data_IF_259585151391
#
_entry.id   IF_259585151391
#
_cell.length_a   1.000
_cell.length_b   1.000
_cell.length_c   1.000
_cell.angle_alpha   90.00
_cell.angle_beta   90.00
_cell.angle_gamma   90.00
#
_symmetry.space_group_name_H-M   'P 1'
#
loop_
_entity.id
_entity.type
_entity.pdbx_description
1 polymer ?
#
# COMPACT_ATOMS: atom_id res chain seq x y z
N UNK A 1 15.30 61.25 -41.53
CA UNK A 1 14.22 61.64 -42.07
C UNK A 1 13.02 60.56 -41.18
N UNK A 2 12.28 61.07 -40.73
CA UNK A 2 11.42 60.01 -40.06
C UNK A 2 9.90 60.36 -41.03
N UNK A 3 9.22 59.48 -41.32
CA UNK A 3 8.59 58.87 -42.12
C UNK A 3 6.95 59.48 -42.00
N UNK A 4 6.54 60.21 -42.20
CA UNK A 4 4.94 60.94 -42.05
C UNK A 4 3.88 60.10 -41.88
N UNK A 5 3.20 59.45 -40.43
CA UNK A 5 2.75 58.54 -40.30
C UNK A 5 1.23 59.35 -40.45
N UNK A 6 0.20 58.67 -41.44
CA UNK A 6 -0.85 58.90 -41.70
C UNK A 6 -1.87 58.68 -40.72
N UNK A 7 -2.45 60.12 -39.97
CA UNK A 7 -3.33 59.60 -38.71
C UNK A 7 -4.43 60.36 -38.86
N UNK A 8 -5.96 59.35 -38.72
CA UNK A 8 -6.95 60.10 -39.19
C UNK A 8 -7.38 60.81 -37.66
N UNK A 9 -8.26 61.79 -38.02
CA UNK A 9 -8.37 63.08 -37.05
C UNK A 9 -10.45 63.07 -37.01
N UNK A 10 -10.69 62.44 -35.52
CA UNK A 10 -12.12 62.60 -35.26
C UNK A 10 -11.99 63.89 -34.21
N UNK A 11 -13.56 64.25 -34.55
CA UNK A 11 -13.78 65.34 -33.96
C UNK A 11 -15.37 64.79 -33.27
N UNK A 12 -15.09 65.04 -31.57
CA UNK A 12 -15.85 64.83 -30.81
C UNK A 12 -17.07 65.62 -30.25
N UNK A 13 -18.28 65.18 -29.60
CA UNK A 13 -19.63 65.94 -30.13
C UNK A 13 -19.40 67.68 -29.34
N UNK A 14 -18.54 67.13 -28.40
CA UNK A 14 -17.93 68.88 -27.48
C UNK A 14 -16.86 69.58 -28.60
N UNK A 15 -16.37 69.17 -30.09
CA UNK A 15 -15.76 69.60 -30.34
C UNK A 15 -14.25 69.63 -30.21
N UNK A 16 -13.86 68.94 -29.06
CA UNK A 16 -12.26 68.76 -29.16
C UNK A 16 -11.63 67.61 -30.42
N UNK A 17 -10.82 67.60 -31.31
CA UNK A 17 -10.19 66.94 -32.11
C UNK A 17 -8.66 66.32 -31.17
N UNK A 18 -8.81 64.44 -31.83
CA UNK A 18 -8.08 64.17 -31.39
C UNK A 18 -7.66 63.23 -32.68
N UNK A 19 -6.49 62.67 -32.61
CA UNK A 19 -5.94 61.80 -33.88
C UNK A 19 -5.39 60.91 -33.64
N UNK A 20 -5.67 59.29 -34.38
CA UNK A 20 -5.88 58.27 -33.98
C UNK A 20 -4.64 57.51 -34.78
N UNK A 21 -3.67 57.00 -35.12
CA UNK A 21 -2.93 56.14 -36.15
C UNK A 21 -3.55 55.14 -36.77
N UNK A 22 -3.85 55.52 -37.88
CA UNK A 22 -4.41 54.70 -39.10
C UNK A 22 -3.59 53.29 -38.77
N UNK A 23 -4.38 51.92 -38.13
CA UNK A 23 -3.92 50.55 -38.27
C UNK A 23 -4.44 49.72 -39.43
N UNK A 24 -3.27 49.61 -40.27
CA UNK A 24 -3.21 48.98 -41.88
C UNK A 24 -3.41 47.45 -40.97
N UNK A 25 -4.69 47.12 -41.57
CA UNK A 25 -5.09 45.67 -41.43
C UNK A 25 -4.16 44.61 -41.94
N UNK A 26 -3.20 43.55 -41.06
CA UNK A 26 -2.21 42.99 -41.31
C UNK A 26 -3.35 41.63 -42.12
N UNK A 27 -2.53 41.36 -43.02
CA UNK A 27 -3.07 40.33 -44.20
C UNK A 27 -2.48 39.12 -43.65
N UNK A 28 -3.88 38.29 -43.17
CA UNK A 28 -4.10 36.92 -42.39
C UNK A 28 -3.01 35.72 -43.37
N UNK A 29 -1.70 35.80 -42.69
CA UNK A 29 -0.99 34.77 -42.83
C UNK A 29 -1.52 33.32 -42.70
N UNK A 30 -1.48 32.62 -43.64
CA UNK A 30 -2.05 31.27 -43.75
C UNK A 30 -1.09 30.34 -43.61
N UNK A 31 0.06 30.37 -43.03
CA UNK A 31 1.12 29.21 -43.09
C UNK A 31 1.36 28.51 -41.73
N UNK A 32 1.33 29.20 -40.94
CA UNK A 32 1.00 28.76 -39.11
C UNK A 32 -0.02 27.58 -39.00
N UNK A 33 -0.88 27.75 -39.57
CA UNK A 33 -2.54 26.69 -39.48
C UNK A 33 -1.80 25.26 -40.01
N UNK A 34 -1.36 24.96 -41.36
CA UNK A 34 -0.91 24.12 -41.43
C UNK A 34 0.50 23.54 -40.95
N UNK A 35 1.30 24.07 -40.29
CA UNK A 35 2.69 23.86 -39.74
C UNK A 35 2.09 23.01 -38.59
N UNK A 36 1.22 23.76 -38.07
CA UNK A 36 0.66 23.21 -36.54
C UNK A 36 0.21 21.95 -36.64
N UNK A 37 -0.68 21.70 -37.66
CA UNK A 37 -1.59 20.81 -38.17
C UNK A 37 -0.69 19.32 -38.19
N UNK A 38 0.32 19.74 -39.28
CA UNK A 38 1.12 18.71 -39.61
C UNK A 38 2.12 18.25 -38.71
N UNK A 39 2.40 19.24 -37.63
CA UNK A 39 3.10 18.82 -36.22
C UNK A 39 2.22 18.19 -35.53
N UNK A 40 0.99 18.18 -35.58
CA UNK A 40 0.04 17.33 -34.50
C UNK A 40 -0.27 15.97 -34.98
N UNK A 41 -0.38 15.88 -36.35
CA UNK A 41 -0.92 14.70 -36.91
C UNK A 41 0.59 13.61 -36.63
N UNK A 42 1.92 14.65 -37.17
CA UNK A 42 3.10 13.81 -36.65
C UNK A 42 3.41 13.39 -35.24
N UNK A 43 3.11 14.07 -34.12
CA UNK A 43 3.00 13.73 -32.67
C UNK A 43 1.61 12.46 -32.37
N UNK A 44 0.81 12.97 -33.13
CA UNK A 44 -0.28 11.41 -32.77
C UNK A 44 -0.01 10.15 -33.71
N UNK A 45 0.94 9.95 -34.79
CA UNK A 45 1.60 8.89 -35.11
C UNK A 45 2.40 8.48 -34.02
N UNK A 46 3.37 9.35 -33.49
CA UNK A 46 4.90 8.78 -32.73
C UNK A 46 3.53 8.41 -31.62
N UNK A 47 2.89 8.98 -30.79
CA UNK A 47 2.13 8.32 -29.69
C UNK A 47 1.45 7.35 -29.80
N UNK A 48 0.90 6.90 -31.09
CA UNK A 48 0.19 5.52 -31.86
C UNK A 48 1.34 5.06 -32.08
N UNK A 49 2.39 5.10 -32.54
CA UNK A 49 3.21 4.08 -32.81
C UNK A 49 4.42 3.99 -31.41
N UNK A 50 4.47 4.52 -30.34
CA UNK A 50 5.15 4.45 -29.20
C UNK A 50 4.22 3.40 -28.45
N UNK A 51 2.56 3.76 -28.45
CA UNK A 51 1.60 3.13 -27.72
C UNK A 51 1.62 1.01 -28.58
N UNK A 52 2.15 1.12 -29.73
CA UNK A 52 1.99 -0.19 -30.58
C UNK A 52 3.10 -0.93 -30.27
N UNK A 53 4.05 0.05 -29.94
CA UNK A 53 5.79 -0.63 -29.57
C UNK A 53 6.14 -1.03 -28.09
N UNK A 54 5.14 -0.57 -27.21
CA UNK A 54 4.87 -1.17 -26.03
C UNK A 54 3.30 -2.53 -25.60
N UNK A 55 3.00 -2.37 -26.49
CA UNK A 55 1.99 -3.37 -26.65
C UNK A 55 2.11 -4.39 -26.17
N UNK A 56 3.49 -5.14 -26.70
CA UNK A 56 3.97 -6.62 -26.37
C UNK A 56 4.04 -6.35 -25.00
N UNK A 57 5.00 -5.73 -24.12
CA UNK A 57 5.43 -5.53 -23.22
C UNK A 57 4.54 -4.94 -22.14
N UNK A 58 3.35 -4.74 -22.31
CA UNK A 58 2.00 -4.67 -21.37
C UNK A 58 1.23 -5.44 -22.03
N UNK A 59 1.27 -6.46 -22.70
CA UNK A 59 0.36 -7.97 -22.97
C UNK A 59 1.20 -8.54 -22.11
N UNK A 60 2.35 -8.81 -22.35
CA UNK A 60 3.55 -9.89 -21.42
C UNK A 60 3.09 -9.54 -19.96
N UNK A 61 3.11 -7.95 -19.38
CA UNK A 61 2.98 -7.91 -18.21
C UNK A 61 1.71 -8.34 -17.44
N UNK A 62 0.79 -8.73 -18.27
CA UNK A 62 -0.70 -8.79 -18.00
C UNK A 62 -0.82 -10.14 -18.04
N UNK A 63 -0.30 -10.67 -19.21
CA UNK A 63 -0.22 -12.10 -18.64
C UNK A 63 0.44 -12.78 -17.69
N UNK A 64 1.58 -12.40 -17.08
CA UNK A 64 2.31 -12.39 -16.08
C UNK A 64 1.52 -12.19 -14.83
N UNK A 65 1.28 -11.26 -14.95
CA UNK A 65 0.30 -10.71 -13.74
C UNK A 65 -1.28 -11.70 -13.75
N UNK A 66 -1.77 -12.49 -14.82
CA UNK A 66 -2.71 -13.19 -14.91
C UNK A 66 -2.24 -14.65 -14.28
N UNK A 67 -0.92 -15.00 -14.32
CA UNK A 67 -0.41 -16.20 -13.85
C UNK A 67 -0.19 -15.95 -12.27
N UNK A 68 0.72 -14.71 -12.28
CA UNK A 68 1.37 -14.58 -10.91
C UNK A 68 -0.12 -14.46 -9.53
N UNK A 69 -0.86 -13.83 -10.19
CA UNK A 69 -1.96 -13.59 -9.13
C UNK A 69 -3.06 -14.98 -8.66
N UNK A 70 -2.93 -15.77 -9.44
CA UNK A 70 -3.39 -17.14 -8.73
C UNK A 70 -1.99 -17.73 -8.21
N UNK A 71 -0.96 -17.64 -8.27
CA UNK A 71 -0.02 -18.17 -7.97
C UNK A 71 0.17 -17.92 -6.38
N UNK A 72 0.36 -16.78 -6.45
CA UNK A 72 0.52 -15.67 -4.90
C UNK A 72 -1.09 -16.08 -3.88
N UNK A 73 -2.19 -16.32 -4.77
CA UNK A 73 -3.44 -16.97 -4.20
C UNK A 73 -2.94 -18.34 -3.07
N UNK A 74 -2.43 -19.16 -3.62
CA UNK A 74 -2.27 -20.43 -3.40
C UNK A 74 -0.50 -20.34 -2.77
N UNK A 75 -0.21 -19.98 -2.51
CA UNK A 75 1.05 -20.05 -1.75
C UNK A 75 0.39 -18.89 -1.06
N UNK A 76 -0.17 -18.30 -0.51
CA UNK A 76 -1.04 -17.29 0.55
C UNK A 76 -1.74 -18.54 1.31
N UNK A 77 -2.38 -19.70 0.89
CA UNK A 77 -3.33 -20.45 1.27
C UNK A 77 -2.33 -21.58 2.05
N UNK A 78 -1.38 -21.79 1.41
CA UNK A 78 -0.20 -22.86 1.78
C UNK A 78 0.41 -22.38 3.28
N UNK A 79 1.00 -20.81 3.10
CA UNK A 79 1.51 -20.55 4.19
C UNK A 79 1.03 -20.24 5.35
N UNK A 80 -0.86 -20.09 5.08
CA UNK A 80 -1.66 -19.80 5.71
C UNK A 80 -1.57 -21.23 6.78
N UNK A 81 -1.84 -22.03 6.27
CA UNK A 81 -1.87 -23.35 6.91
C UNK A 81 -0.91 -23.57 7.76
N UNK A 82 0.57 -23.53 7.64
CA UNK A 82 1.48 -23.09 8.00
C UNK A 82 1.27 -22.52 9.23
N UNK A 83 1.44 -21.46 9.38
CA UNK A 83 1.18 -20.31 10.31
C UNK A 83 0.49 -20.49 11.36
N UNK A 84 -0.53 -21.18 10.77
CA UNK A 84 -1.85 -21.67 12.12
C UNK A 84 -1.15 -22.77 13.00
N UNK A 85 -0.58 -23.82 11.97
CA UNK A 85 -0.09 -24.83 12.82
C UNK A 85 0.70 -24.49 13.52
N UNK A 86 1.90 -23.15 13.00
CA UNK A 86 3.15 -23.27 13.95
C UNK A 86 2.71 -22.05 15.19
N UNK A 87 1.51 -21.23 14.81
CA UNK A 87 1.13 -19.89 15.92
C UNK A 87 0.44 -21.22 16.96
N UNK A 88 -0.21 -22.23 16.59
CA UNK A 88 -1.40 -22.51 17.41
C UNK A 88 -0.33 -23.63 18.33
N UNK A 89 0.87 -24.20 17.85
CA UNK A 89 1.92 -24.95 18.68
C UNK A 89 2.64 -23.44 19.72
N UNK A 90 3.06 -22.82 18.63
CA UNK A 90 3.25 -21.82 19.80
C UNK A 90 2.74 -20.82 20.85
N UNK A 91 1.53 -20.94 20.82
CA UNK A 91 0.77 -20.14 21.70
C UNK A 91 0.74 -21.84 22.78
N UNK A 92 0.63 -22.70 22.55
CA UNK A 92 0.57 -23.95 23.39
C UNK A 92 2.06 -23.80 23.87
N UNK A 93 2.87 -23.82 23.42
CA UNK A 93 4.41 -23.63 24.39
C UNK A 93 4.25 -22.82 25.72
N UNK A 94 3.91 -21.59 24.63
CA UNK A 94 4.24 -20.15 25.43
C UNK A 94 3.16 -20.11 26.92
N UNK A 95 1.63 -20.87 26.41
CA UNK A 95 1.32 -21.37 27.97
C UNK A 95 2.11 -21.85 29.46
N UNK A 96 2.60 -22.86 28.60
CA UNK A 96 3.45 -24.10 29.40
C UNK A 96 4.93 -23.34 29.74
N UNK A 97 5.43 -22.37 29.17
CA UNK A 97 6.50 -21.47 29.08
C UNK A 97 6.17 -20.59 30.58
N UNK A 98 4.85 -20.00 30.35
CA UNK A 98 4.59 -19.03 31.03
C UNK A 98 4.08 -19.12 32.85
N UNK A 99 3.37 -20.71 32.85
CA UNK A 99 3.28 -21.24 33.86
C UNK A 99 4.32 -21.42 34.79
N UNK A 100 5.65 -21.86 34.20
CA UNK A 100 6.53 -22.08 34.65
C UNK A 100 7.24 -21.24 35.34
N UNK A 101 7.43 -20.12 34.16
CA UNK A 101 8.19 -18.76 34.87
C UNK A 101 7.48 -18.16 36.02
N UNK A 102 6.14 -18.42 36.35
CA UNK A 102 5.41 -17.76 37.35
C UNK A 102 5.69 -18.61 38.63
N UNK A 103 5.45 -19.99 38.39
CA UNK A 103 5.62 -20.96 39.71
C UNK A 103 7.19 -20.84 39.90
N UNK A 104 8.58 -20.35 39.04
CA UNK A 104 9.36 -20.29 39.38
C UNK A 104 9.98 -18.89 40.45
N UNK A 105 9.10 -18.14 39.64
CA UNK A 105 8.88 -16.56 40.63
C UNK A 105 8.32 -16.52 41.52
N UNK A 106 7.50 -17.53 41.98
CA UNK A 106 6.60 -17.87 43.24
C UNK A 106 7.55 -18.35 44.10
N UNK A 107 7.41 -19.54 43.52
CA UNK A 107 8.96 -19.99 44.20
C UNK A 107 10.39 -19.67 44.84
N UNK A 108 10.75 -18.52 44.12
CA UNK A 108 11.85 -17.56 44.38
C UNK A 108 11.71 -16.52 44.87
N UNK A 109 10.31 -15.87 45.26
CA UNK A 109 10.26 -15.06 46.19
C UNK A 109 9.89 -15.90 47.30
N UNK A 110 9.61 -16.76 47.64
CA UNK A 110 9.37 -17.64 48.88
C UNK A 110 10.58 -17.73 49.57
N UNK A 111 11.54 -18.32 49.00
CA UNK A 111 13.13 -18.91 49.11
C UNK A 111 13.84 -17.25 49.55
N UNK A 112 13.37 -16.45 48.98
CA UNK A 112 13.92 -14.93 49.01
C UNK A 112 13.94 -14.47 50.50
N UNK A 113 12.38 -14.48 50.49
CA UNK A 113 11.52 -13.64 51.60
C UNK A 113 11.68 -14.96 53.07
N UNK A 114 11.85 -15.75 53.06
CA UNK A 114 11.97 -17.02 54.10
C UNK A 114 11.02 -17.38 54.69
N UNK A 115 9.77 -16.89 53.93
CA UNK A 115 8.61 -17.38 54.44
C UNK A 115 7.65 -18.37 53.55
N UNK A 116 7.20 -19.64 54.75
CA UNK A 116 6.34 -20.26 54.31
C UNK A 116 4.96 -20.35 53.83
N UNK A 117 4.87 -19.18 52.38
CA UNK A 117 3.55 -18.78 51.23
C UNK A 117 3.59 -19.72 51.17
N UNK A 118 1.85 -20.79 51.07
CA UNK A 118 1.18 -21.18 49.97
C UNK A 118 1.21 -20.37 48.91
N UNK A 119 1.22 -21.06 47.82
CA UNK A 119 1.15 -20.75 46.26
C UNK A 119 -0.47 -20.16 46.07
N UNK A 120 -0.81 -19.07 46.07
CA UNK A 120 -1.83 -18.98 45.98
C UNK A 120 -3.02 -19.63 44.99
N UNK A 121 -4.43 -19.73 45.47
CA UNK A 121 -5.37 -20.25 44.57
C UNK A 121 -5.37 -19.91 43.25
N UNK A 122 -5.17 -18.51 42.90
CA UNK A 122 -5.39 -18.74 41.08
C UNK A 122 -3.86 -19.69 40.40
N UNK A 123 -3.10 -19.54 40.93
CA UNK A 123 -1.93 -19.99 40.62
C UNK A 123 -2.02 -21.59 40.35
N UNK A 124 -3.07 -22.19 41.46
CA UNK A 124 -2.93 -23.29 41.16
C UNK A 124 -4.43 -24.33 40.48
N UNK A 125 -5.13 -22.98 40.11
CA UNK A 125 -5.99 -22.82 39.30
C UNK A 125 -5.76 -22.64 37.79
N UNK A 126 -4.74 -21.97 37.66
CA UNK A 126 -4.01 -21.54 36.36
C UNK A 126 -3.80 -22.71 35.38
N UNK A 127 -3.02 -23.74 35.89
CA UNK A 127 -2.87 -25.24 35.28
C UNK A 127 -4.53 -25.03 34.26
N UNK A 128 -5.35 -25.29 34.98
CA UNK A 128 -6.96 -25.54 34.82
C UNK A 128 -7.88 -24.87 34.19
N UNK A 129 -7.47 -23.30 34.49
CA UNK A 129 -7.89 -22.30 33.70
C UNK A 129 -7.39 -21.31 32.12
N UNK A 130 -5.76 -21.66 32.27
CA UNK A 130 -5.30 -20.73 31.47
C UNK A 130 -3.92 -22.02 30.46
N UNK A 131 -3.44 -23.03 30.80
CA UNK A 131 -3.00 -23.83 30.30
C UNK A 131 -3.41 -25.03 29.36
N UNK A 132 -4.48 -25.51 30.13
CA UNK A 132 -5.49 -26.56 29.52
C UNK A 132 -7.25 -26.63 30.27
N UNK A 133 -7.86 -25.27 29.76
CA UNK A 133 -8.87 -24.99 29.87
C UNK A 133 -9.82 -26.05 29.15
N UNK A 134 -10.79 -26.88 30.34
CA UNK A 134 -11.63 -28.12 30.58
C UNK A 134 -11.26 -28.86 29.72
N UNK A 135 -9.41 -28.99 30.18
CA UNK A 135 -8.54 -30.79 28.84
C UNK A 135 -8.31 -30.24 28.02
N UNK A 136 -8.52 -29.10 27.45
CA UNK A 136 -7.84 -28.90 25.91
C UNK A 136 -6.66 -27.53 25.84
N UNK A 137 -5.64 -27.75 25.11
CA UNK A 137 -4.70 -26.55 24.85
C UNK A 137 -5.45 -25.24 24.58
N UNK A 138 -6.69 -25.42 23.83
CA UNK A 138 -7.24 -23.96 23.10
C UNK A 138 -8.53 -24.62 23.34
N UNK A 139 -9.50 -23.06 24.11
CA UNK A 139 -11.00 -23.74 24.16
C UNK A 139 -11.28 -22.25 23.86
N UNK A 140 -10.69 -21.00 24.60
CA UNK A 140 -11.56 -19.58 24.74
C UNK A 140 -11.70 -19.23 23.06
N UNK A 141 -12.62 -18.21 22.72
CA UNK A 141 -12.54 -17.57 21.52
C UNK A 141 -11.23 -16.48 21.24
N UNK A 142 -11.05 -15.81 22.26
CA UNK A 142 -10.20 -15.11 22.01
C UNK A 142 -8.72 -15.61 21.64
N UNK A 143 -8.50 -16.69 22.68
CA UNK A 143 -6.98 -17.54 22.06
C UNK A 143 -7.47 -18.27 20.66
N UNK A 144 -7.89 -18.60 20.06
CA UNK A 144 -8.82 -18.95 18.34
C UNK A 144 -8.39 -17.59 18.06
N UNK A 145 -8.45 -16.16 18.09
CA UNK A 145 -9.11 -14.58 17.77
C UNK A 145 -7.57 -14.54 17.55
N UNK A 146 -6.64 -14.39 18.62
CA UNK A 146 -5.25 -14.02 18.24
C UNK A 146 -4.48 -15.34 17.52
N UNK A 147 -4.81 -16.38 17.64
CA UNK A 147 -3.60 -17.43 16.83
C UNK A 147 -4.15 -17.62 15.44
N UNK A 148 -5.48 -16.63 15.20
CA UNK A 148 -5.76 -16.56 13.33
C UNK A 148 -5.03 -15.03 13.15
N UNK A 149 -5.65 -14.23 13.83
CA UNK A 149 -4.50 -13.04 13.90
C UNK A 149 -3.14 -12.96 13.17
N UNK A 150 -2.15 -13.45 14.18
CA UNK A 150 -0.93 -13.62 14.30
C UNK A 150 -0.68 -14.77 12.85
N UNK A 151 -1.30 -15.93 12.49
CA UNK A 151 -1.12 -16.78 11.35
C UNK A 151 -1.78 -16.02 10.45
N UNK A 152 -2.49 -14.88 10.25
CA UNK A 152 -2.63 -13.95 9.06
C UNK A 152 -1.71 -13.35 8.90
N UNK A 153 -1.09 -12.42 9.67
CA UNK A 153 0.00 -11.77 9.48
C UNK A 153 0.69 -12.67 9.24
N UNK A 154 1.51 -13.27 9.80
CA UNK A 154 3.21 -13.86 9.62
C UNK A 154 2.89 -14.84 7.81
N UNK A 155 1.50 -15.16 7.57
CA UNK A 155 1.55 -15.96 6.56
C UNK A 155 1.32 -14.81 5.27
N UNK A 156 0.77 -13.67 5.39
CA UNK A 156 1.03 -12.50 4.19
C UNK A 156 1.96 -11.83 4.49
N UNK A 157 3.04 -12.18 5.41
CA UNK A 157 4.32 -11.47 5.21
C UNK A 157 5.45 -12.69 4.90
N UNK A 158 4.85 -13.82 4.55
CA UNK A 158 5.65 -15.06 4.34
C UNK A 158 5.63 -14.94 2.47
N UNK A 159 4.42 -14.54 2.08
CA UNK A 159 4.00 -14.54 0.89
C UNK A 159 4.39 -13.10 0.39
N UNK A 160 4.85 -12.05 0.35
CA UNK A 160 4.97 -10.70 0.25
C UNK A 160 6.28 -10.88 0.10
N UNK A 161 7.58 -11.62 1.11
CA UNK A 161 8.49 -11.22 1.33
C UNK A 161 9.32 -13.32 1.34
N UNK A 162 9.32 -13.47 0.20
CA UNK A 162 9.74 -14.95 0.27
C UNK A 162 11.52 -14.94 0.43
N UNK A 163 12.30 -13.79 0.81
CA UNK A 163 13.73 -13.51 0.78
C UNK A 163 14.52 -13.67 2.13
N UNK A 164 13.71 -14.03 3.03
CA UNK A 164 14.02 -14.17 4.83
C UNK A 164 14.48 -15.52 4.77
N UNK A 165 13.80 -16.50 4.09
CA UNK A 165 14.73 -17.57 4.47
C UNK A 165 15.54 -18.42 3.68
N UNK A 166 16.97 -18.18 4.42
CA UNK A 166 18.54 -18.45 3.59
C UNK A 166 18.74 -19.02 4.97
#
# INVERSE_FOLDING_TARGET
>A
MRKDTKMDAHVTRSGYRYYTPTKTKSEVTKPEAEKKWKKGLRWLGKAIWSGIKNLPSVIARAAVLMVVTPLMFLLFIFNLIKSLIATAIGWFVFKIVSFFVIGFGLQGYVFLTKQNIPAPEWFNNLMTDFVFPHGVPIYYWWETTIIVVLAVITALSLTFHPEDEK
#
